data_IF_338850501948
#
_entry.id   IF_338850501948
#
_cell.length_a   1.000
_cell.length_b   1.000
_cell.length_c   1.000
_cell.angle_alpha   90.00
_cell.angle_beta   90.00
_cell.angle_gamma   90.00
#
_symmetry.space_group_name_H-M   'P 1'
#
loop_
_entity.id
_entity.type
_entity.pdbx_description
1 polymer ?
#
# COMPACT_ATOMS: atom_id res chain seq x y z
N UNK A 1 -4.61 -21.60 -2.40
CA UNK A 1 -4.37 -22.22 -0.71
C UNK A 1 -3.22 -22.57 0.09
N UNK A 2 -2.14 -22.77 -1.11
CA UNK A 2 -0.58 -23.05 -0.33
C UNK A 2 -0.23 -21.91 0.18
N UNK A 3 -0.36 -20.80 -0.53
CA UNK A 3 -0.12 -19.33 -0.27
C UNK A 3 -0.21 -18.77 1.40
N UNK A 4 -1.92 -19.29 1.47
CA UNK A 4 -2.77 -18.86 2.41
C UNK A 4 -1.88 -19.56 3.88
N UNK A 5 -1.60 -20.67 3.38
CA UNK A 5 -1.27 -21.52 4.84
C UNK A 5 0.37 -21.88 4.85
N UNK A 6 0.96 -21.03 3.94
CA UNK A 6 2.60 -20.51 4.03
C UNK A 6 2.77 -18.91 4.93
N UNK A 7 1.49 -17.83 4.92
CA UNK A 7 1.37 -17.22 5.03
C UNK A 7 1.15 -16.83 6.85
N UNK A 8 -0.03 -18.44 7.03
CA UNK A 8 -0.07 -18.14 8.40
C UNK A 8 0.90 -18.69 9.45
N UNK A 9 1.46 -19.36 8.91
CA UNK A 9 3.27 -19.53 9.32
C UNK A 9 4.51 -18.92 9.60
N UNK A 10 4.45 -17.72 9.19
CA UNK A 10 5.24 -16.74 9.17
C UNK A 10 3.93 -15.80 10.18
N UNK A 11 5.09 -15.16 11.24
CA UNK A 11 3.88 -14.44 12.04
C UNK A 11 3.23 -13.22 11.72
N UNK A 12 2.05 -13.35 11.14
CA UNK A 12 1.03 -13.37 10.15
C UNK A 12 0.83 -11.42 10.06
N UNK A 13 1.23 -10.60 11.25
CA UNK A 13 1.08 -9.63 11.77
C UNK A 13 2.21 -8.92 10.70
N UNK A 14 3.39 -9.36 10.42
CA UNK A 14 4.59 -8.47 9.78
C UNK A 14 4.13 -8.99 8.46
N UNK A 15 3.86 -10.02 7.89
CA UNK A 15 3.65 -10.43 6.35
C UNK A 15 2.42 -9.17 5.60
N UNK A 16 1.19 -9.31 6.39
CA UNK A 16 0.11 -8.35 5.82
C UNK A 16 0.66 -7.16 6.18
N UNK A 17 1.41 -6.70 7.26
CA UNK A 17 2.19 -5.29 7.61
C UNK A 17 3.23 -4.86 5.71
N UNK A 18 3.88 -5.42 5.04
CA UNK A 18 5.21 -5.44 4.36
C UNK A 18 4.00 -5.72 3.64
N UNK A 19 2.90 -6.57 3.24
CA UNK A 19 2.14 -6.14 1.99
C UNK A 19 1.63 -4.70 1.58
N UNK A 20 0.98 -4.63 2.99
CA UNK A 20 -0.13 -3.27 2.78
C UNK A 20 1.20 -1.69 2.64
N UNK A 21 2.46 -1.58 3.09
CA UNK A 21 2.99 -1.15 3.04
C UNK A 21 4.24 -1.12 1.43
N UNK A 22 4.24 -2.14 1.07
CA UNK A 22 4.47 -2.39 -0.45
C UNK A 22 3.37 -1.69 -1.62
N UNK A 23 2.14 -2.09 -1.46
CA UNK A 23 0.98 -1.31 -1.85
C UNK A 23 0.62 -0.03 -2.10
N UNK A 24 0.86 0.32 -0.99
CA UNK A 24 0.85 2.21 -0.61
C UNK A 24 2.11 2.47 -1.27
N UNK A 25 3.87 2.14 -1.52
CA UNK A 25 4.61 2.65 -1.84
C UNK A 25 4.79 2.76 -3.37
N UNK A 26 4.08 1.33 -3.91
CA UNK A 26 3.87 0.89 -5.40
C UNK A 26 3.32 2.04 -6.16
N UNK A 27 2.24 2.65 -5.32
CA UNK A 27 0.87 3.27 -6.14
C UNK A 27 1.65 4.62 -6.32
N UNK A 28 2.07 5.07 -5.42
CA UNK A 28 2.71 6.77 -5.20
C UNK A 28 3.86 6.42 -6.41
N UNK A 29 4.73 5.73 -6.13
CA UNK A 29 5.59 5.49 -7.37
C UNK A 29 5.41 5.48 -8.76
N UNK A 30 4.52 5.15 -8.74
CA UNK A 30 3.65 4.49 -10.24
C UNK A 30 3.36 6.41 -10.75
N UNK A 31 2.61 6.42 -9.58
CA UNK A 31 1.92 7.83 -9.76
C UNK A 31 2.99 9.38 -10.35
N UNK A 32 4.01 9.00 -9.14
CA UNK A 32 5.52 9.86 -9.77
C UNK A 32 6.16 9.63 -11.06
N UNK A 33 6.20 8.64 -11.65
CA UNK A 33 6.97 7.88 -13.03
C UNK A 33 5.77 8.86 -13.56
N UNK A 34 4.65 8.19 -13.75
CA UNK A 34 3.75 8.90 -14.68
C UNK A 34 3.98 10.70 -15.16
N UNK A 35 3.76 11.14 -13.62
CA UNK A 35 4.52 12.67 -13.68
C UNK A 35 5.55 13.29 -14.45
N UNK A 36 6.76 12.19 -14.05
CA UNK A 36 8.39 12.65 -14.16
C UNK A 36 8.55 12.38 -15.84
N UNK A 37 7.75 11.28 -16.18
CA UNK A 37 8.54 10.11 -17.56
C UNK A 37 7.66 10.32 -18.04
N UNK A 38 6.33 10.48 -18.36
CA UNK A 38 4.95 10.53 -19.01
C UNK A 38 4.92 11.64 -19.43
N UNK A 39 4.78 12.97 -18.57
CA UNK A 39 4.87 14.19 -18.46
C UNK A 39 2.91 14.15 -18.59
N UNK A 40 2.57 13.29 -17.86
CA UNK A 40 1.11 13.30 -17.98
C UNK A 40 0.83 13.57 -16.52
N UNK A 41 0.45 15.38 -16.53
CA UNK A 41 -0.14 15.67 -14.92
C UNK A 41 -1.56 14.90 -14.37
N UNK A 42 -1.09 14.08 -13.43
CA UNK A 42 -1.76 13.36 -12.31
C UNK A 42 -3.23 13.82 -12.00
N UNK A 43 -4.02 13.55 -12.48
CA UNK A 43 -5.53 14.35 -12.42
C UNK A 43 -6.08 14.18 -10.80
N UNK A 44 -6.55 15.36 -10.00
CA UNK A 44 -6.96 15.62 -8.77
C UNK A 44 -7.92 13.79 -8.17
N UNK A 45 -8.57 13.47 -8.93
CA UNK A 45 -8.63 11.70 -8.51
C UNK A 45 -7.93 10.86 -8.71
N UNK A 46 -6.82 10.86 -9.41
CA UNK A 46 -5.33 10.20 -8.97
C UNK A 46 -4.48 10.06 -7.46
N UNK A 47 -4.59 11.77 -7.26
CA UNK A 47 -3.90 12.42 -6.05
C UNK A 47 -4.93 11.67 -4.92
N UNK A 48 -6.14 11.73 -5.08
CA UNK A 48 -7.27 11.23 -3.55
C UNK A 48 -6.99 9.75 -3.91
N UNK A 49 -6.95 8.98 -4.90
CA UNK A 49 -6.55 7.51 -4.76
C UNK A 49 -5.33 7.25 -4.41
N UNK A 50 -4.41 8.07 -4.42
CA UNK A 50 -2.92 7.42 -3.80
C UNK A 50 -3.03 8.46 -1.70
N UNK A 51 -3.85 9.14 -1.82
CA UNK A 51 -3.87 9.72 -0.50
C UNK A 51 -4.80 8.39 -0.02
N UNK A 52 -5.57 8.09 -0.31
CA UNK A 52 -6.77 6.55 0.31
C UNK A 52 -5.94 5.70 0.50
N UNK A 53 -4.94 5.03 -1.00
CA UNK A 53 -4.03 4.12 -0.12
C UNK A 53 -3.05 4.09 0.74
N UNK A 54 -2.29 5.12 0.39
CA UNK A 54 -1.47 5.56 1.37
C UNK A 54 -1.91 5.52 2.91
N UNK A 55 -3.31 5.97 2.78
CA UNK A 55 -4.41 6.26 4.14
C UNK A 55 -4.37 5.00 4.80
N UNK A 56 -5.11 4.05 3.94
CA UNK A 56 -5.20 2.29 3.86
C UNK A 56 -3.63 1.83 4.23
N UNK A 57 -2.72 1.89 4.15
CA UNK A 57 -1.63 1.23 4.41
C UNK A 57 -1.07 1.90 5.25
N UNK A 58 -1.35 2.89 5.66
CA UNK A 58 -1.02 3.58 7.34
C UNK A 58 -1.90 3.36 8.67
N UNK A 59 -3.21 2.88 8.02
CA UNK A 59 -4.52 2.31 9.00
C UNK A 59 -3.70 0.66 9.10
N UNK A 60 -3.42 0.32 8.14
CA UNK A 60 -3.04 -1.32 8.80
C UNK A 60 -1.51 -1.01 9.19
N UNK A 61 -0.87 -0.55 9.17
CA UNK A 61 1.03 -0.31 9.50
C UNK A 61 0.51 0.42 10.86
N UNK A 62 -0.46 1.06 11.44
CA UNK A 62 -0.33 2.02 12.71
C UNK A 62 -1.66 1.41 13.53
N UNK A 63 -2.55 1.01 12.93
CA UNK A 63 -4.18 1.02 13.55
C UNK A 63 -3.75 0.19 15.14
N UNK A 64 -4.13 1.19 16.10
CA UNK A 64 -3.22 0.08 17.35
C UNK A 64 -4.53 -1.10 17.53
N UNK A 65 -3.91 -1.68 17.97
CA UNK A 65 -4.71 -3.23 18.73
C UNK A 65 -4.53 -3.03 19.90
N UNK A 66 -5.49 -2.33 20.43
CA UNK A 66 -6.32 -2.76 22.07
C UNK A 66 -5.63 -4.31 22.07
N UNK A 67 -5.00 -4.39 23.18
CA UNK A 67 -4.80 -5.45 24.15
C UNK A 67 -5.92 -5.97 24.90
#
# INVERSE_FOLDING_TARGET
>A
MLFAYLLARIEADAAGRAFAAYGGVYITASLGWLWLVEDTQPDRWDLLGALICLGGATVILFAPRVA
#
